data_IF_035178570131
#
_entry.id   IF_035178570131
#
_cell.length_a   1.000
_cell.length_b   1.000
_cell.length_c   1.000
_cell.angle_alpha   90.00
_cell.angle_beta   90.00
_cell.angle_gamma   90.00
#
_symmetry.space_group_name_H-M   'P 1'
#
loop_
_entity.id
_entity.type
_entity.pdbx_description
1 polymer ?
#
# COMPACT_ATOMS: atom_id res chain seq x y z
N UNK A 1 -13.75 20.48 14.53
CA UNK A 1 -13.84 18.78 13.92
C UNK A 1 -14.12 18.98 12.27
N UNK A 2 -15.38 19.72 11.95
CA UNK A 2 -15.47 19.96 10.52
C UNK A 2 -14.34 19.97 9.77
N UNK A 3 -13.94 21.10 10.12
CA UNK A 3 -12.31 21.44 9.32
C UNK A 3 -11.23 20.70 9.15
N UNK A 4 -11.34 19.70 10.40
CA UNK A 4 -9.70 18.25 10.49
C UNK A 4 -10.60 17.51 9.21
N UNK A 5 -11.48 16.79 9.11
CA UNK A 5 -12.39 15.90 8.51
C UNK A 5 -11.95 16.39 7.23
N UNK A 6 -12.31 17.49 6.77
CA UNK A 6 -11.96 17.87 5.36
C UNK A 6 -10.55 18.19 5.16
N UNK A 7 -9.65 18.30 5.90
CA UNK A 7 -8.01 18.46 5.48
C UNK A 7 -7.85 16.72 5.19
N UNK A 8 -8.42 15.99 6.60
CA UNK A 8 -8.00 14.40 6.28
C UNK A 8 -8.57 13.78 4.62
N UNK A 9 -9.95 14.58 4.59
CA UNK A 9 -10.67 14.35 2.96
C UNK A 9 -9.51 14.24 2.21
N UNK A 10 -8.79 15.64 1.79
CA UNK A 10 -8.25 16.06 0.89
C UNK A 10 -6.69 15.45 0.85
N UNK A 11 -6.05 15.49 1.87
CA UNK A 11 -5.15 14.62 1.88
C UNK A 11 -5.18 13.32 1.51
N UNK A 12 -5.62 12.13 2.06
CA UNK A 12 -6.11 11.52 1.35
C UNK A 12 -6.50 10.97 0.07
N UNK A 13 -7.47 11.99 -0.53
CA UNK A 13 -7.56 12.05 -1.35
C UNK A 13 -6.77 12.49 -2.55
N UNK A 14 -5.82 12.95 -2.24
CA UNK A 14 -4.84 13.86 -3.58
C UNK A 14 -4.22 12.09 -3.27
N UNK A 15 -3.35 11.34 -2.68
CA UNK A 15 -2.71 10.61 -1.86
C UNK A 15 -3.10 9.62 -3.50
N UNK A 16 -4.84 9.27 -2.74
CA UNK A 16 -5.53 8.14 -3.69
C UNK A 16 -5.47 8.80 -5.21
N UNK A 17 -5.63 9.82 -5.70
CA UNK A 17 -5.36 9.88 -7.12
C UNK A 17 -4.05 10.22 -7.71
N UNK A 18 -3.15 10.61 -6.96
CA UNK A 18 -2.18 10.18 -7.49
C UNK A 18 -1.70 8.65 -7.47
N UNK A 19 -1.78 7.84 -6.53
CA UNK A 19 -1.60 6.16 -6.45
C UNK A 19 -2.45 5.89 -7.91
N UNK A 20 -3.38 6.23 -8.10
CA UNK A 20 -4.01 5.88 -9.58
C UNK A 20 -3.40 6.02 -10.69
N UNK A 21 -3.00 7.42 -10.71
CA UNK A 21 -2.53 7.99 -11.95
C UNK A 21 -0.38 7.08 -11.94
N UNK A 22 -0.13 7.87 -10.90
CA UNK A 22 1.42 6.99 -10.80
C UNK A 22 1.60 5.42 -11.08
N UNK A 23 0.93 4.56 -9.96
CA UNK A 23 0.74 2.84 -9.87
C UNK A 23 0.08 2.30 -11.66
N UNK A 24 -0.76 3.63 -11.98
CA UNK A 24 -1.08 2.05 -13.05
C UNK A 24 -0.15 2.61 -14.50
N UNK A 25 1.00 3.06 -14.54
CA UNK A 25 1.41 3.21 -15.54
C UNK A 25 3.30 3.43 -15.57
N UNK A 26 3.76 3.39 -14.23
CA UNK A 26 4.90 3.64 -14.10
C UNK A 26 6.12 2.14 -14.31
N UNK A 27 5.40 1.03 -14.14
CA UNK A 27 5.98 -0.30 -14.97
C UNK A 27 6.45 0.06 -16.47
N UNK A 28 5.22 0.09 -16.67
CA UNK A 28 5.45 0.24 -18.56
C UNK A 28 6.02 1.51 -18.91
N UNK A 29 5.97 2.60 -17.99
CA UNK A 29 6.96 3.73 -18.61
C UNK A 29 8.23 3.10 -18.40
N UNK A 30 8.78 3.05 -17.39
CA UNK A 30 10.22 1.81 -17.25
C UNK A 30 11.05 0.96 -18.15
N UNK A 31 10.14 0.28 -18.63
CA UNK A 31 9.88 -0.42 -19.65
C UNK A 31 9.97 0.03 -20.75
N UNK A 32 9.45 0.94 -21.09
CA UNK A 32 9.47 1.72 -22.31
C UNK A 32 10.55 2.61 -22.33
N UNK A 33 11.80 3.07 -21.15
CA UNK A 33 12.50 3.57 -21.27
C UNK A 33 13.48 2.42 -21.83
N UNK A 34 13.43 1.37 -21.89
CA UNK A 34 14.52 0.17 -22.09
C UNK A 34 15.03 -0.58 -21.16
N UNK A 35 14.16 0.04 -19.52
CA UNK A 35 14.74 -0.97 -18.17
C UNK A 35 14.67 -2.60 -18.44
N UNK A 36 15.44 -2.93 -17.94
CA UNK A 36 14.96 -4.05 -17.84
C UNK A 36 14.49 -4.74 -16.41
N UNK A 37 13.66 -5.63 -16.13
CA UNK A 37 12.95 -5.74 -15.06
C UNK A 37 13.89 -6.10 -14.03
N UNK A 38 14.95 -6.52 -14.22
CA UNK A 38 16.21 -6.29 -12.95
C UNK A 38 16.04 -4.98 -12.42
N UNK A 39 16.75 -3.83 -13.22
CA UNK A 39 16.36 -2.91 -13.10
C UNK A 39 15.56 -1.90 -12.09
N UNK A 40 14.17 -2.58 -12.82
CA UNK A 40 13.27 -1.94 -11.69
C UNK A 40 12.75 -2.02 -10.67
N UNK A 41 13.57 -3.51 -10.24
CA UNK A 41 13.41 -4.21 -8.78
C UNK A 41 14.06 -3.84 -8.54
N UNK A 42 15.18 -3.24 -8.51
CA UNK A 42 16.40 -2.13 -8.12
C UNK A 42 16.11 -1.32 -7.22
N UNK A 43 15.31 -0.11 -8.13
CA UNK A 43 14.62 1.00 -8.04
C UNK A 43 13.46 0.64 -7.20
N UNK A 44 12.68 -0.17 -7.07
CA UNK A 44 11.78 -0.42 -5.81
C UNK A 44 12.56 -0.71 -4.59
N UNK A 45 13.59 -1.34 -4.47
CA UNK A 45 14.52 -1.21 -3.62
C UNK A 45 14.80 -0.79 -2.95
N UNK A 46 15.49 0.35 -3.94
CA UNK A 46 15.95 1.76 -3.17
C UNK A 46 14.92 2.63 -2.53
N UNK A 47 13.75 2.82 -3.09
CA UNK A 47 12.15 3.51 -2.29
C UNK A 47 12.12 2.41 -1.14
N UNK A 48 12.39 1.57 -1.19
CA UNK A 48 11.19 1.01 0.19
C UNK A 48 13.08 0.85 1.35
N UNK A 49 14.19 0.53 0.90
CA UNK A 49 15.18 1.24 1.65
C UNK A 49 15.23 1.81 2.34
N UNK A 50 15.02 3.02 1.19
CA UNK A 50 15.09 5.01 1.79
C UNK A 50 13.64 5.19 3.04
N UNK A 51 12.87 4.31 2.26
CA UNK A 51 11.59 4.87 3.17
C UNK A 51 11.78 3.81 4.55
N UNK A 52 12.43 2.58 4.48
CA UNK A 52 12.41 1.93 6.43
C UNK A 52 13.58 2.72 6.83
N UNK A 53 14.21 3.45 6.04
CA UNK A 53 15.67 4.10 7.09
C UNK A 53 15.48 5.50 7.29
N UNK A 54 14.27 5.98 6.74
CA UNK A 54 14.03 7.38 7.41
C UNK A 54 12.06 7.02 7.95
N UNK A 55 11.96 6.33 8.18
CA UNK A 55 10.23 6.26 8.27
C UNK A 55 10.20 6.42 10.21
N UNK A 56 11.72 5.74 10.76
CA UNK A 56 11.58 5.65 12.25
C UNK A 56 12.22 7.54 12.77
N UNK A 57 12.68 8.06 12.08
CA UNK A 57 13.23 9.95 11.98
C UNK A 57 12.43 10.50 11.63
N UNK A 58 11.49 10.43 10.85
CA UNK A 58 10.15 11.03 10.42
C UNK A 58 9.21 11.77 11.87
N UNK A 59 9.01 10.23 12.25
CA UNK A 59 8.16 10.51 13.06
C UNK A 59 8.18 11.57 14.28
N UNK A 60 9.54 11.31 14.75
CA UNK A 60 10.01 12.29 15.38
C UNK A 60 9.85 13.94 14.95
N UNK A 61 10.02 13.81 13.80
CA UNK A 61 10.32 15.22 13.12
C UNK A 61 8.88 15.86 13.10
N UNK A 62 7.83 14.99 12.83
CA UNK A 62 6.56 15.45 12.65
C UNK A 62 5.90 16.01 14.02
N UNK A 63 6.33 15.46 15.01
CA UNK A 63 6.40 15.85 16.72
C UNK A 63 6.60 17.00 16.75
N UNK A 64 7.92 17.13 16.36
CA UNK A 64 8.08 18.46 17.04
C UNK A 64 8.66 19.57 15.67
N UNK A 65 8.47 19.17 14.65
CA UNK A 65 8.52 20.71 13.50
C UNK A 65 6.62 20.81 13.08
N UNK A 66 5.91 19.89 13.42
CA UNK A 66 4.68 19.84 12.75
C UNK A 66 4.37 18.69 11.69
N UNK A 67 2.91 18.22 11.99
CA UNK A 67 2.82 17.32 11.04
C UNK A 67 2.12 17.18 9.68
N UNK A 68 1.47 18.67 10.11
CA UNK A 68 0.87 19.22 8.50
C UNK A 68 2.04 19.72 7.51
N UNK A 69 3.32 20.25 8.42
CA UNK A 69 4.63 20.68 7.55
C UNK A 69 4.96 19.40 6.85
N UNK A 70 5.07 18.20 7.89
CA UNK A 70 6.10 17.17 7.20
C UNK A 70 5.65 16.63 6.53
N UNK A 71 4.32 16.20 6.47
CA UNK A 71 3.22 15.79 5.65
C UNK A 71 3.42 16.24 3.95
N UNK A 72 3.41 17.67 4.13
CA UNK A 72 3.77 18.33 2.61
C UNK A 72 4.89 18.34 2.39
N UNK A 73 5.72 18.18 3.08
CA UNK A 73 7.58 18.15 2.22
C UNK A 73 7.39 16.86 1.65
N UNK A 74 6.99 15.64 2.37
CA UNK A 74 6.89 14.36 2.00
C UNK A 74 6.40 14.07 0.27
N UNK A 75 4.80 15.22 0.56
CA UNK A 75 3.99 15.37 -0.44
C UNK A 75 4.80 16.20 -1.79
N UNK A 76 5.73 16.79 -1.46
CA UNK A 76 6.66 17.89 -2.36
C UNK A 76 7.38 16.99 -3.17
N UNK A 77 8.36 15.95 -1.96
CA UNK A 77 9.49 15.18 -2.45
C UNK A 77 9.27 13.70 -3.67
N UNK A 78 8.00 13.39 -2.66
CA UNK A 78 7.52 12.21 -3.51
C UNK A 78 6.53 12.88 -5.13
N UNK A 79 6.39 14.39 -4.91
CA UNK A 79 5.57 14.61 -6.25
C UNK A 79 6.71 14.97 -7.15
N UNK A 80 7.54 15.88 -6.38
CA UNK A 80 9.15 15.97 -7.46
C UNK A 80 9.50 15.20 -7.98
N UNK A 81 9.73 13.56 -7.45
CA UNK A 81 10.31 12.68 -8.05
C UNK A 81 9.02 11.99 -9.10
N UNK A 82 8.22 11.86 -8.63
CA UNK A 82 7.55 11.62 -10.12
C UNK A 82 7.77 12.29 -11.30
N UNK A 83 7.64 13.09 -10.96
CA UNK A 83 8.03 14.70 -12.01
C UNK A 83 9.47 14.69 -12.88
N UNK A 84 10.17 14.00 -12.26
CA UNK A 84 11.99 13.76 -12.22
C UNK A 84 11.71 12.52 -12.71
N UNK A 85 10.88 11.29 -12.77
CA UNK A 85 10.91 9.90 -12.97
C UNK A 85 10.91 10.24 -14.62
N UNK A 86 9.42 11.41 -14.94
CA UNK A 86 8.82 11.32 -16.27
C UNK A 86 9.73 11.96 -17.52
N UNK A 87 10.46 12.99 -16.75
CA UNK A 87 11.94 13.61 -17.62
C UNK A 87 13.26 12.79 -17.58
N UNK A 88 12.85 12.10 -16.86
CA UNK A 88 14.57 11.01 -16.76
C UNK A 88 15.10 10.86 -18.10
N UNK A 89 16.38 11.30 -18.28
CA UNK A 89 17.53 10.63 -19.46
C UNK A 89 18.64 9.68 -19.34
N UNK A 90 18.60 9.52 -18.13
CA UNK A 90 19.73 8.12 -17.63
C UNK A 90 19.25 7.72 -16.12
N UNK A 91 20.01 6.42 -15.84
CA UNK A 91 19.65 5.60 -14.79
C UNK A 91 20.03 6.34 -13.61
N UNK A 92 20.77 7.21 -13.25
CA UNK A 92 21.35 8.01 -12.16
C UNK A 92 19.90 9.06 -11.13
N UNK A 93 19.76 9.44 -12.84
CA UNK A 93 18.24 10.03 -12.72
C UNK A 93 17.35 9.19 -12.14
N UNK A 94 16.98 8.54 -12.76
CA UNK A 94 16.33 7.48 -11.50
C UNK A 94 16.15 6.77 -10.32
N UNK A 95 18.10 7.25 -10.13
CA UNK A 95 18.08 6.29 -8.48
C UNK A 95 17.86 7.49 -7.81
N UNK A 96 17.70 8.55 -7.79
CA UNK A 96 18.01 10.16 -7.61
C UNK A 96 16.52 9.92 -7.05
N UNK A 97 15.59 10.06 -7.86
CA UNK A 97 13.90 9.83 -7.46
C UNK A 97 13.60 8.65 -7.07
N UNK A 98 14.18 7.64 -6.90
CA UNK A 98 14.01 6.56 -6.14
C UNK A 98 14.42 7.05 -4.32
N UNK A 99 15.08 7.40 -4.28
CA UNK A 99 15.58 7.82 -2.60
C UNK A 99 14.80 9.09 -2.71
N UNK A 100 14.67 10.09 -3.60
CA UNK A 100 13.68 11.02 -2.57
C UNK A 100 12.45 10.97 -2.87
N UNK A 101 11.51 10.10 -3.30
CA UNK A 101 10.63 9.01 -3.53
C UNK A 101 10.59 8.28 -1.82
N UNK A 102 11.81 8.17 -1.80
CA UNK A 102 11.26 7.14 -0.36
C UNK A 102 11.04 8.06 1.24
N UNK A 103 11.98 8.74 0.94
CA UNK A 103 11.97 10.09 2.07
C UNK A 103 10.71 10.92 2.04
N UNK A 104 9.83 10.79 0.88
CA UNK A 104 9.04 11.06 0.54
C UNK A 104 7.93 10.67 1.31
N UNK A 105 7.88 9.62 0.98
CA UNK A 105 6.58 8.16 1.43
C UNK A 105 6.52 7.86 2.75
N UNK A 106 8.45 7.64 3.70
CA UNK A 106 8.35 8.04 4.92
C UNK A 106 7.95 9.37 5.92
N UNK A 107 7.95 10.58 4.73
CA UNK A 107 7.05 11.65 5.67
C UNK A 107 5.66 11.75 5.69
N UNK A 108 5.24 10.90 4.49
CA UNK A 108 3.39 11.00 4.08
C UNK A 108 2.84 10.00 5.19
N UNK A 109 4.06 8.50 5.63
CA UNK A 109 3.68 7.56 6.41
C UNK A 109 3.95 8.12 8.10
N UNK A 110 2.37 7.96 8.60
CA UNK A 110 2.26 8.39 10.08
C UNK A 110 1.85 9.94 10.32
N UNK A 111 1.61 10.59 9.39
CA UNK A 111 1.69 12.52 9.55
C UNK A 111 0.37 12.68 9.32
N UNK A 112 -0.38 12.57 8.51
CA UNK A 112 -1.99 12.87 8.10
C UNK A 112 -2.56 12.62 9.31
N UNK A 113 -2.66 11.54 9.36
CA UNK A 113 -3.83 10.76 10.19
C UNK A 113 -3.87 11.07 11.73
N UNK A 114 -2.07 11.05 12.20
CA UNK A 114 -2.10 11.53 13.85
C UNK A 114 -2.04 12.94 13.60
N UNK A 115 -2.24 13.91 12.50
CA UNK A 115 -2.54 15.55 13.54
C UNK A 115 -3.65 15.65 12.78
N UNK A 116 -4.83 14.67 12.23
CA UNK A 116 -6.34 14.75 12.18
C UNK A 116 -6.89 14.18 14.19
N UNK A 117 -5.92 13.37 14.41
CA UNK A 117 -6.45 12.60 15.99
C UNK A 117 -6.54 13.57 16.92
N UNK A 118 -5.22 14.45 16.75
CA UNK A 118 -4.49 15.47 17.69
C UNK A 118 -5.42 17.13 17.31
N UNK A 119 -6.10 17.26 15.73
CA UNK A 119 -6.90 17.92 15.85
C UNK A 119 -8.32 17.83 17.12
N UNK A 120 -8.35 16.78 17.53
CA UNK A 120 -9.53 16.50 18.36
C UNK A 120 -9.24 16.52 19.65
N UNK A 121 -8.04 16.74 20.51
CA UNK A 121 -8.22 16.98 21.37
C UNK A 121 -8.94 18.10 22.42
N UNK A 122 -9.53 18.74 22.02
CA UNK A 122 -10.80 19.54 22.56
C UNK A 122 -12.13 18.95 23.00
N UNK A 123 -12.20 17.38 22.71
CA UNK A 123 -13.46 16.27 22.84
C UNK A 123 -12.67 15.79 24.25
N UNK A 124 -13.74 16.16 24.90
CA UNK A 124 -13.47 15.51 26.58
C UNK A 124 -13.72 14.78 26.69
N UNK A 125 -15.04 14.05 26.53
CA UNK A 125 -15.49 12.58 26.49
C UNK A 125 -14.86 11.47 25.50
N UNK A 126 -13.76 10.50 25.69
CA UNK A 126 -12.71 9.50 25.42
C UNK A 126 -13.57 8.69 24.11
N UNK A 127 -15.03 8.22 24.88
CA UNK A 127 -15.79 7.13 24.01
C UNK A 127 -16.48 8.04 22.78
N UNK A 128 -16.66 9.53 22.95
CA UNK A 128 -17.06 9.92 21.64
C UNK A 128 -16.13 10.28 20.42
N UNK A 129 -14.66 10.72 21.19
CA UNK A 129 -14.14 10.83 20.24
C UNK A 129 -13.40 9.89 19.53
N UNK A 130 -13.17 8.36 20.19
CA UNK A 130 -12.85 7.54 19.36
C UNK A 130 -13.80 6.74 18.28
N UNK A 131 -15.69 7.13 19.07
CA UNK A 131 -16.58 6.69 18.07
C UNK A 131 -16.10 7.65 17.11
N UNK A 132 -16.30 8.98 17.31
CA UNK A 132 -15.68 10.00 15.55
C UNK A 132 -14.68 9.33 14.84
N UNK A 133 -13.74 9.17 15.51
CA UNK A 133 -12.21 9.08 15.04
C UNK A 133 -12.63 7.44 13.83
N UNK A 134 -13.19 6.46 14.55
CA UNK A 134 -13.42 5.09 13.80
C UNK A 134 -14.80 5.77 12.52
N UNK A 135 -15.34 6.43 13.01
CA UNK A 135 -16.48 6.91 11.89
C UNK A 135 -16.06 7.85 10.60
N UNK A 136 -15.03 8.53 11.13
CA UNK A 136 -14.84 9.65 10.23
C UNK A 136 -13.76 8.93 9.03
N UNK A 137 -12.41 7.63 9.65
CA UNK A 137 -11.76 7.24 9.18
C UNK A 137 -12.43 6.09 7.99
N UNK A 138 -13.21 5.83 8.54
CA UNK A 138 -14.52 4.50 7.98
C UNK A 138 -14.93 5.54 6.20
N UNK A 139 -15.77 6.86 6.77
CA UNK A 139 -15.94 7.57 5.64
C UNK A 139 -15.28 8.18 4.80
N UNK A 140 -13.71 8.66 5.19
CA UNK A 140 -12.75 8.93 4.11
C UNK A 140 -11.75 8.47 3.27
N UNK A 141 -11.73 6.88 3.88
CA UNK A 141 -11.89 5.79 3.03
C UNK A 141 -12.23 5.73 2.62
N UNK A 142 -13.66 5.28 2.28
CA UNK A 142 -14.80 4.91 1.51
C UNK A 142 -14.90 5.86 0.41
N UNK A 143 -14.94 7.56 0.49
CA UNK A 143 -15.11 8.31 -0.29
C UNK A 143 -13.53 8.24 -1.19
N UNK A 144 -12.61 8.07 -0.78
CA UNK A 144 -11.07 8.36 -1.50
C UNK A 144 -11.06 7.20 -2.29
N UNK A 145 -11.72 6.16 -2.02
CA UNK A 145 -11.25 4.98 -3.33
C UNK A 145 -12.63 5.69 -4.34
N UNK A 146 -13.89 6.03 -4.15
CA UNK A 146 -14.68 6.35 -4.83
C UNK A 146 -13.81 7.48 -6.13
N UNK A 147 -13.42 8.43 -5.30
CA UNK A 147 -13.16 9.60 -6.02
C UNK A 147 -11.37 9.03 -6.87
N UNK A 148 -10.91 7.73 -6.34
CA UNK A 148 -9.82 7.33 -7.17
C UNK A 148 -10.33 6.44 -8.26
N UNK A 149 -11.49 5.88 -7.96
CA UNK A 149 -12.18 4.69 -9.06
C UNK A 149 -12.84 6.02 -10.17
N UNK A 150 -13.11 6.91 -9.90
CA UNK A 150 -14.04 7.75 -10.68
C UNK A 150 -12.77 8.38 -11.43
N UNK A 151 -11.68 8.92 -11.17
CA UNK A 151 -10.90 9.58 -11.80
C UNK A 151 -9.86 8.66 -12.64
N UNK A 152 -9.71 7.67 -12.51
CA UNK A 152 -8.90 6.44 -12.55
C UNK A 152 -9.71 6.03 -14.49
N UNK A 153 -11.45 5.55 -14.02
CA UNK A 153 -11.99 5.92 -15.20
C UNK A 153 -11.64 6.61 -16.07
N UNK A 154 -12.05 8.48 -15.50
CA UNK A 154 -12.03 9.75 -16.42
C UNK A 154 -10.91 9.90 -17.16
N UNK A 155 -10.03 9.89 -16.63
CA UNK A 155 -8.28 9.81 -17.43
C UNK A 155 -8.27 8.53 -18.20
N UNK A 156 -9.15 7.09 -17.94
CA UNK A 156 -8.76 6.34 -19.02
C UNK A 156 -9.43 7.01 -20.18
N UNK A 157 -10.69 7.27 -20.83
CA UNK A 157 -10.93 8.14 -21.84
C UNK A 157 -10.12 8.85 -22.64
N UNK A 158 -9.20 9.41 -21.86
CA UNK A 158 -8.22 11.02 -22.63
C UNK A 158 -7.08 10.47 -23.52
N UNK A 159 -6.67 9.19 -23.63
CA UNK A 159 -5.88 8.56 -24.56
C UNK A 159 -4.26 9.46 -24.29
N UNK A 160 -3.85 9.38 -23.03
CA UNK A 160 -2.96 10.31 -22.05
C UNK A 160 -1.76 9.19 -22.28
N UNK A 161 -0.57 9.78 -22.58
CA UNK A 161 0.70 9.11 -22.75
C UNK A 161 1.25 8.67 -21.36
N UNK A 162 1.95 7.68 -21.18
CA UNK A 162 2.42 7.62 -20.02
C UNK A 162 3.34 8.99 -19.14
N UNK A 163 4.28 9.65 -19.76
CA UNK A 163 5.07 10.35 -19.38
C UNK A 163 4.09 11.75 -18.93
N UNK A 164 3.04 11.77 -19.66
CA UNK A 164 2.31 13.02 -19.19
C UNK A 164 0.93 12.70 -17.62
N UNK A 165 0.99 11.15 -17.75
CA UNK A 165 0.12 10.86 -16.47
C UNK A 165 1.00 11.25 -15.12
N UNK A 166 2.59 10.48 -15.65
CA UNK A 166 3.68 10.65 -14.58
C UNK A 166 3.87 12.49 -14.27
N UNK A 167 3.74 13.22 -15.17
CA UNK A 167 3.20 14.88 -14.93
C UNK A 167 2.42 15.21 -14.31
N UNK A 168 1.29 14.84 -14.41
CA UNK A 168 0.41 15.44 -14.15
C UNK A 168 -0.40 14.06 -12.78
N UNK A 169 0.27 13.32 -12.39
CA UNK A 169 0.49 12.84 -10.68
C UNK A 169 1.02 13.67 -9.90
N UNK A 170 2.55 14.12 -10.42
CA UNK A 170 3.34 14.63 -9.56
C UNK A 170 3.51 15.91 -9.28
N UNK A 171 2.81 16.40 -10.39
CA UNK A 171 2.39 17.83 -10.26
C UNK A 171 1.33 18.27 -9.29
N UNK A 172 -0.14 17.04 -9.57
CA UNK A 172 -0.98 17.53 -8.93
C UNK A 172 -0.78 16.93 -7.15
N UNK A 173 0.20 16.12 -7.04
CA UNK A 173 0.60 15.57 -5.71
C UNK A 173 1.16 16.91 -4.89
N UNK A 174 2.70 17.71 -5.67
CA UNK A 174 3.17 18.96 -5.31
C UNK A 174 1.85 19.60 -4.62
N UNK A 175 1.37 20.35 -5.43
CA UNK A 175 0.48 21.29 -5.29
C UNK A 175 -0.34 20.78 -4.36
N UNK A 176 -1.50 20.58 -4.07
CA UNK A 176 -2.33 19.71 -2.95
C UNK A 176 -1.45 19.91 -1.89
N UNK A 177 -0.34 19.38 -2.03
CA UNK A 177 0.21 19.37 -0.37
C UNK A 177 0.63 20.69 -0.50
N UNK A 178 1.17 21.79 -0.94
CA UNK A 178 1.37 23.27 -0.52
C UNK A 178 0.08 23.67 -0.40
N UNK A 179 -1.11 23.27 -0.84
CA UNK A 179 -2.33 23.68 -0.67
C UNK A 179 -2.66 23.45 0.65
N UNK A 180 -2.93 22.13 0.84
CA UNK A 180 -2.92 21.97 2.45
C UNK A 180 -2.81 22.26 3.38
N UNK A 181 -1.12 22.47 3.55
CA UNK A 181 -0.15 23.27 4.32
C UNK A 181 -1.31 24.74 4.46
N UNK A 182 -0.99 25.10 3.36
CA UNK A 182 -1.89 26.66 3.80
C UNK A 182 -3.44 26.63 4.40
N UNK A 183 -4.26 25.80 4.29
CA UNK A 183 -5.20 25.62 4.73
C UNK A 183 -5.80 25.45 5.83
N UNK A 184 -5.04 25.22 6.48
CA UNK A 184 -5.09 24.23 7.70
C UNK A 184 -4.22 24.34 8.56
N UNK A 185 -4.41 24.74 10.03
CA UNK A 185 -3.37 24.46 10.98
C UNK A 185 -2.83 23.85 11.85
N UNK A 186 -1.76 23.60 11.49
CA UNK A 186 -0.32 22.63 11.67
C UNK A 186 -0.69 22.43 13.58
N UNK A 187 -0.55 20.94 14.08
CA UNK A 187 -0.42 20.29 15.26
C UNK A 187 1.29 19.79 15.63
N UNK A 188 1.75 19.82 16.79
CA UNK A 188 2.69 19.47 17.61
C UNK A 188 1.90 18.04 18.30
N UNK A 189 3.35 17.46 18.85
CA UNK A 189 2.74 16.30 19.97
C UNK A 189 4.22 16.63 20.81
N UNK A 190 3.64 16.31 22.38
CA UNK A 190 4.54 16.08 23.11
C UNK A 190 5.35 15.10 22.84
N UNK A 191 7.24 15.08 22.95
CA UNK A 191 7.80 13.48 22.99
C UNK A 191 7.59 12.21 23.93
N UNK A 192 7.10 11.58 23.14
CA UNK A 192 7.32 10.04 23.60
C UNK A 192 8.81 9.31 23.75
N UNK A 193 9.21 9.04 24.73
CA UNK A 193 10.07 7.93 24.67
C UNK A 193 10.08 6.46 24.37
N UNK A 194 10.56 7.09 22.81
CA UNK A 194 10.48 5.95 21.83
C UNK A 194 10.88 4.89 21.92
N UNK A 195 12.62 4.91 22.39
CA UNK A 195 13.29 3.67 22.56
C UNK A 195 12.86 2.98 23.49
N UNK A 196 12.70 3.03 24.76
CA UNK A 196 11.93 2.22 25.54
C UNK A 196 10.99 1.40 25.29
N UNK A 197 10.12 2.20 24.11
CA UNK A 197 8.84 1.28 23.72
C UNK A 197 9.21 0.27 22.59
N UNK A 198 10.32 1.32 21.79
CA UNK A 198 11.28 0.27 20.86
C UNK A 198 11.63 -1.51 21.12
N UNK A 199 12.47 -1.42 22.72
CA UNK A 199 13.10 -2.08 23.11
C UNK A 199 11.91 -3.40 23.94
N UNK A 200 11.32 -2.69 24.42
CA UNK A 200 9.83 -3.53 25.29
C UNK A 200 9.17 -4.38 23.58
N UNK A 201 8.78 -3.71 22.54
CA UNK A 201 8.02 -4.76 21.48
C UNK A 201 9.08 -5.85 20.62
N UNK A 202 10.26 -4.62 20.69
CA UNK A 202 11.30 -6.26 20.01
C UNK A 202 11.16 -7.37 21.02
N UNK A 203 10.97 -7.28 22.30
CA UNK A 203 11.28 -8.79 23.41
C UNK A 203 9.93 -9.26 23.16
N UNK A 204 8.80 -8.29 23.08
CA UNK A 204 7.45 -9.46 23.05
C UNK A 204 7.59 -9.80 21.17
N UNK A 205 7.82 -9.84 20.54
CA UNK A 205 8.19 -10.10 18.82
C UNK A 205 8.92 -11.43 18.88
N UNK A 206 9.89 -11.17 19.63
CA UNK A 206 10.52 -12.58 19.65
C UNK A 206 10.43 -13.61 21.12
N UNK A 207 9.27 -13.21 22.11
CA UNK A 207 9.05 -14.33 22.79
C UNK A 207 7.74 -15.10 21.99
N UNK A 208 7.04 -14.14 21.02
CA UNK A 208 5.64 -14.48 20.97
C UNK A 208 5.54 -15.15 19.50
N UNK A 209 5.81 -16.58 19.04
CA UNK A 209 5.89 -17.20 18.08
C UNK A 209 4.90 -17.09 17.07
N UNK A 210 3.59 -16.64 17.52
CA UNK A 210 2.89 -16.28 16.88
C UNK A 210 2.89 -15.05 16.15
N UNK A 211 3.59 -13.91 15.67
CA UNK A 211 3.74 -12.85 15.61
C UNK A 211 4.86 -13.13 14.32
N UNK A 212 5.63 -13.77 14.82
CA UNK A 212 6.67 -14.92 13.35
C UNK A 212 5.85 -15.63 11.92
N UNK A 213 4.88 -15.93 12.52
CA UNK A 213 3.53 -17.12 11.75
C UNK A 213 3.29 -15.29 10.88
N UNK A 214 2.64 -15.08 11.44
CA UNK A 214 2.05 -13.45 11.16
C UNK A 214 2.55 -12.69 10.31
N UNK A 215 3.81 -12.44 10.06
CA UNK A 215 5.13 -11.42 9.76
C UNK A 215 5.29 -12.32 8.83
N UNK A 216 5.84 -14.13 8.28
CA UNK A 216 5.78 -14.75 7.23
C UNK A 216 4.20 -14.28 6.85
N UNK A 217 3.05 -14.63 7.11
CA UNK A 217 2.01 -14.43 6.35
C UNK A 217 1.75 -13.03 5.74
N UNK A 218 1.87 -12.15 6.37
CA UNK A 218 1.92 -10.85 5.95
C UNK A 218 3.04 -10.32 4.69
N UNK A 219 4.51 -10.90 5.08
CA UNK A 219 5.68 -10.74 3.85
C UNK A 219 5.09 -11.36 2.56
N UNK A 220 4.65 -12.89 3.01
CA UNK A 220 3.93 -13.44 1.24
C UNK A 220 2.72 -13.09 0.76
N UNK A 221 2.19 -12.20 1.38
CA UNK A 221 0.62 -11.42 0.92
C UNK A 221 1.15 -9.74 0.05
N UNK A 222 2.54 -9.53 0.67
CA UNK A 222 2.96 -8.20 0.19
C UNK A 222 3.56 -8.84 -1.12
N UNK A 223 4.33 -9.95 -1.15
CA UNK A 223 5.11 -10.81 -1.90
C UNK A 223 4.13 -10.73 -3.57
N UNK A 224 3.11 -10.72 -3.26
CA UNK A 224 2.25 -11.02 -4.12
C UNK A 224 1.72 -9.80 -4.70
N UNK A 225 1.51 -8.57 -3.88
CA UNK A 225 1.26 -7.19 -4.74
C UNK A 225 2.53 -7.10 -5.31
N UNK A 226 3.81 -7.11 -4.91
CA UNK A 226 4.90 -6.51 -5.59
C UNK A 226 5.30 -7.80 -6.90
N UNK A 227 5.09 -9.29 -7.17
CA UNK A 227 4.29 -10.18 -8.23
C UNK A 227 3.58 -9.00 -8.94
N UNK A 228 2.28 -8.84 -8.55
CA UNK A 228 1.06 -7.85 -9.28
C UNK A 228 1.64 -6.78 -9.67
N UNK A 229 2.63 -5.68 -9.06
CA UNK A 229 2.85 -4.65 -10.16
C UNK A 229 4.19 -4.75 -11.10
N UNK A 230 4.48 -5.82 -11.17
CA UNK A 230 5.47 -6.52 -12.11
C UNK A 230 4.83 -6.90 -13.66
N UNK A 231 4.08 -7.54 -13.02
CA UNK A 231 3.54 -8.49 -14.43
C UNK A 231 2.06 -7.65 -15.08
N UNK A 232 1.39 -6.90 -14.31
CA UNK A 232 -0.06 -6.44 -14.46
C UNK A 232 0.00 -5.73 -15.71
N UNK A 233 0.57 -4.57 -15.71
CA UNK A 233 1.10 -3.34 -16.94
C UNK A 233 1.64 -3.92 -18.61
N UNK A 234 2.92 -4.76 -18.29
CA UNK A 234 3.39 -4.97 -19.68
C UNK A 234 2.63 -5.93 -20.01
N UNK A 235 1.58 -6.60 -19.14
CA UNK A 235 0.71 -7.79 -19.93
C UNK A 235 -0.53 -6.93 -20.59
N UNK A 236 -1.33 -5.99 -20.03
CA UNK A 236 -2.04 -5.44 -20.21
C UNK A 236 -1.19 -4.54 -21.61
N UNK A 237 -0.39 -4.15 -22.08
CA UNK A 237 0.21 -3.35 -22.92
C UNK A 237 0.23 -4.36 -23.96
N UNK A 238 0.71 -5.68 -23.79
CA UNK A 238 0.83 -6.96 -24.85
C UNK A 238 -0.56 -7.47 -25.28
N UNK A 239 -1.76 -7.02 -24.61
CA UNK A 239 -3.64 -7.09 -24.70
C UNK A 239 -3.88 -5.82 -25.50
N UNK A 240 -2.96 -4.79 -26.05
CA UNK A 240 -3.55 -3.53 -26.20
C UNK A 240 -4.15 -2.95 -25.56
N UNK A 241 -3.56 -2.65 -24.57
CA UNK A 241 -4.34 -1.65 -23.15
C UNK A 241 -3.19 -1.28 -23.18
N UNK A 242 -2.57 0.09 -23.60
CA UNK A 242 -1.95 0.79 -23.39
C UNK A 242 -2.23 2.82 -23.08
N UNK A 243 -1.33 3.17 -22.64
CA UNK A 243 -1.37 4.97 -21.66
C UNK A 243 -2.30 5.08 -21.18
N UNK A 244 -3.36 6.08 -20.92
CA UNK A 244 -4.07 6.12 -19.94
C UNK A 244 -5.38 4.97 -19.60
N UNK A 245 -5.15 4.22 -20.70
CA UNK A 245 -6.07 3.17 -20.60
C UNK A 245 -5.96 2.00 -19.31
N UNK A 246 -4.63 1.76 -19.04
CA UNK A 246 -4.09 1.70 -17.80
C UNK A 246 -4.79 1.63 -16.50
N UNK A 247 -4.98 2.76 -16.29
CA UNK A 247 -6.05 3.90 -14.83
C UNK A 247 -7.26 3.39 -15.09
N UNK A 248 -8.32 2.95 -16.32
CA UNK A 248 -9.40 1.86 -16.36
C UNK A 248 -9.11 0.62 -15.86
N UNK A 249 -7.91 0.03 -15.84
CA UNK A 249 -7.98 -1.35 -15.39
C UNK A 249 -7.26 -1.20 -14.10
N UNK A 250 -6.67 -0.51 -13.42
CA UNK A 250 -6.30 -0.68 -11.99
C UNK A 250 -8.12 0.02 -11.29
N UNK A 251 -9.24 0.99 -12.10
CA UNK A 251 -9.85 1.41 -11.41
C UNK A 251 -10.88 0.41 -11.30
N UNK A 252 -11.21 -1.17 -12.12
CA UNK A 252 -11.47 -2.00 -12.08
C UNK A 252 -10.93 -3.06 -10.95
N UNK A 253 -9.45 -3.32 -10.75
CA UNK A 253 -9.19 -3.87 -9.64
C UNK A 253 -9.70 -3.10 -7.95
N UNK A 254 -9.39 -1.46 -8.15
CA UNK A 254 -9.95 -0.81 -6.49
C UNK A 254 -11.61 -1.37 -6.40
N UNK A 255 -12.00 -1.05 -7.48
CA UNK A 255 -14.12 -1.15 -7.72
C UNK A 255 -14.14 -2.85 -6.52
N UNK A 256 -13.37 -3.78 -6.99
CA UNK A 256 -13.28 -5.05 -7.18
C UNK A 256 -12.76 -5.18 -5.08
N UNK A 257 -11.78 -4.21 -4.70
CA UNK A 257 -11.45 -3.90 -3.11
C UNK A 257 -12.61 -3.68 -2.57
N UNK A 258 -13.47 -2.42 -2.98
CA UNK A 258 -14.57 -1.48 -2.28
C UNK A 258 -15.62 -2.35 -2.49
N UNK A 259 -16.13 -3.41 -3.32
CA UNK A 259 -17.04 -4.35 -3.54
C UNK A 259 -16.77 -5.53 -2.31
N UNK A 260 -15.58 -6.01 -1.97
CA UNK A 260 -15.39 -6.73 -1.14
C UNK A 260 -15.09 -6.63 0.67
N UNK A 261 -15.21 -5.25 0.73
CA UNK A 261 -15.35 -4.43 1.48
C UNK A 261 -16.77 -4.32 1.96
N UNK A 262 -17.77 -3.95 1.41
CA UNK A 262 -19.09 -3.59 1.58
C UNK A 262 -19.62 -5.62 2.34
N UNK A 263 -19.22 -6.44 1.24
CA UNK A 263 -19.15 -7.81 1.38
C UNK A 263 -18.80 -8.26 3.22
N UNK A 264 -17.98 -7.56 3.28
CA UNK A 264 -17.51 -7.89 4.71
C UNK A 264 -18.42 -7.17 5.73
N UNK A 265 -19.01 -5.81 5.38
CA UNK A 265 -19.87 -4.88 6.17
C UNK A 265 -20.99 -5.65 6.21
N UNK A 266 -21.69 -6.46 5.64
CA UNK A 266 -23.40 -6.87 5.42
C UNK A 266 -23.00 -7.85 6.19
N UNK A 267 -22.26 -8.77 5.87
CA UNK A 267 -21.92 -10.41 6.22
C UNK A 267 -21.02 -10.38 7.28
N UNK A 268 -21.54 -10.13 8.66
CA UNK A 268 -21.17 -10.36 10.08
C UNK A 268 -19.70 -11.47 10.14
N UNK A 269 -19.75 -12.25 9.52
CA UNK A 269 -18.70 -13.49 9.46
C UNK A 269 -18.50 -14.00 8.07
N UNK A 270 -17.18 -13.80 7.72
CA UNK A 270 -17.00 -14.69 6.41
C UNK A 270 -16.49 -16.13 6.78
N UNK A 271 -17.11 -17.18 6.57
CA UNK A 271 -17.08 -18.71 6.81
C UNK A 271 -15.39 -18.81 6.30
N UNK A 272 -14.95 -19.51 7.11
CA UNK A 272 -13.58 -19.45 7.23
C UNK A 272 -12.99 -20.73 5.46
N UNK A 273 -13.99 -21.37 5.23
CA UNK A 273 -14.28 -22.10 3.71
C UNK A 273 -13.53 -20.89 2.71
N UNK A 274 -14.57 -19.73 3.05
CA UNK A 274 -14.61 -19.09 1.87
C UNK A 274 -13.17 -17.66 2.23
N UNK A 275 -12.74 -17.40 3.36
CA UNK A 275 -11.50 -17.00 3.17
C UNK A 275 -9.98 -17.54 2.78
N UNK A 276 -10.45 -19.23 3.27
CA UNK A 276 -9.43 -19.91 2.30
C UNK A 276 -9.13 -19.88 0.96
N UNK A 277 -10.50 -20.38 0.11
CA UNK A 277 -10.41 -19.78 -1.03
C UNK A 277 -9.86 -18.66 -1.64
N UNK A 278 -10.13 -17.34 -1.08
CA UNK A 278 -10.06 -15.87 -1.56
C UNK A 278 -8.02 -16.28 -1.33
N UNK A 279 -7.73 -16.98 -0.49
CA UNK A 279 -6.20 -16.99 -0.45
C UNK A 279 -5.93 -17.80 -0.81
N UNK A 280 -6.51 -18.73 -2.01
CA UNK A 280 -5.47 -19.61 -3.27
C UNK A 280 -6.02 -18.73 -4.45
N UNK A 281 -7.25 -18.01 -4.26
CA UNK A 281 -7.45 -17.30 -5.59
C UNK A 281 -6.16 -16.33 -5.78
N UNK A 282 -5.66 -15.59 -4.52
CA UNK A 282 -4.34 -14.68 -5.09
C UNK A 282 -3.48 -15.43 -6.12
N UNK A 283 -2.47 -16.39 -5.48
CA UNK A 283 -1.67 -16.66 -6.92
C UNK A 283 -2.07 -17.20 -8.21
N UNK A 284 -3.24 -17.73 -7.66
CA UNK A 284 -4.03 -18.39 -8.79
C UNK A 284 -4.75 -17.14 -10.03
N UNK A 285 -4.84 -15.96 -9.63
CA UNK A 285 -5.46 -14.69 -10.26
C UNK A 285 -4.06 -13.87 -10.86
N UNK A 286 -2.88 -14.03 -10.40
CA UNK A 286 -1.46 -13.89 -10.60
C UNK A 286 -1.10 -14.34 -11.62
N UNK A 287 -1.47 -16.18 -11.90
CA UNK A 287 -1.29 -16.46 -12.95
C UNK A 287 -2.02 -16.16 -14.20
N UNK A 288 -3.30 -16.24 -13.72
CA UNK A 288 -3.93 -15.74 -15.04
C UNK A 288 -3.93 -14.85 -15.51
N UNK A 289 -3.24 -13.68 -14.78
CA UNK A 289 -3.14 -12.04 -15.38
C UNK A 289 -1.69 -12.45 -16.33
N UNK A 290 -0.96 -12.93 -15.76
CA UNK A 290 0.49 -13.18 -16.38
C UNK A 290 0.50 -14.16 -17.37
N UNK A 291 -0.41 -15.13 -17.87
CA UNK A 291 -0.98 -16.18 -18.74
C UNK A 291 -1.91 -15.72 -19.87
N UNK A 292 -2.82 -14.69 -19.45
CA UNK A 292 -4.07 -14.21 -19.97
C UNK A 292 -4.01 -14.67 -21.65
N UNK A 293 -4.48 -15.06 -22.85
CA UNK A 293 -4.20 -14.85 -24.03
C UNK A 293 -5.48 -13.64 -24.66
N UNK A 294 -5.51 -13.26 -23.96
CA UNK A 294 -6.41 -12.28 -24.12
C UNK A 294 -7.20 -11.53 -23.19
N UNK A 295 -7.72 -9.80 -23.59
CA UNK A 295 -8.32 -9.12 -22.71
C UNK A 295 -9.24 -9.49 -21.79
N UNK A 296 -9.72 -10.48 -21.97
CA UNK A 296 -11.22 -11.09 -21.25
C UNK A 296 -11.06 -12.26 -20.27
N UNK A 297 -10.02 -12.61 -20.20
CA UNK A 297 -9.27 -13.73 -19.05
C UNK A 297 -8.43 -12.63 -18.39
N UNK A 298 -7.77 -12.13 -19.07
CA UNK A 298 -6.53 -10.65 -18.10
C UNK A 298 -7.56 -10.12 -16.90
N UNK A 299 -8.87 -9.44 -17.49
CA UNK A 299 -9.84 -8.85 -16.68
C UNK A 299 -10.80 -9.57 -15.58
N UNK A 300 -10.68 -10.82 -16.17
CA UNK A 300 -11.16 -11.74 -15.07
C UNK A 300 -10.23 -11.99 -14.38
N UNK A 301 -9.33 -12.36 -14.33
CA UNK A 301 -8.02 -12.54 -13.64
C UNK A 301 -7.78 -11.43 -12.13
N UNK A 302 -7.91 -10.09 -12.69
CA UNK A 302 -7.44 -8.89 -12.10
C UNK A 302 -9.14 -8.58 -11.33
N UNK A 303 -10.60 -8.80 -11.76
CA UNK A 303 -11.37 -9.03 -10.86
C UNK A 303 -11.19 -10.34 -9.42
N UNK A 304 -11.15 -10.97 -10.12
CA UNK A 304 -10.95 -12.26 -8.97
C UNK A 304 -9.55 -11.59 -7.80
N UNK A 305 -8.40 -11.51 -8.28
CA UNK A 305 -7.46 -10.75 -7.92
C UNK A 305 -7.78 -9.73 -6.50
N UNK A 306 -8.67 -8.75 -6.74
CA UNK A 306 -9.27 -7.36 -6.40
C UNK A 306 -10.21 -8.08 -5.15
N UNK A 307 -11.13 -8.56 -5.77
CA UNK A 307 -12.18 -9.60 -4.76
C UNK A 307 -11.40 -10.14 -3.69
N UNK A 308 -10.93 -11.36 -3.91
CA UNK A 308 -9.90 -11.93 -2.52
C UNK A 308 -8.69 -11.06 -2.12
N UNK A 309 -8.21 -10.33 -2.67
CA UNK A 309 -7.34 -8.92 -1.66
C UNK A 309 -8.78 -8.01 -0.94
N UNK A 310 -9.42 -7.75 -1.13
CA UNK A 310 -10.39 -7.15 -0.66
C UNK A 310 -10.45 -7.58 0.70
N UNK A 311 -10.92 -9.20 0.21
CA UNK A 311 -11.18 -9.69 1.79
C UNK A 311 -9.82 -10.48 2.47
N UNK A 312 -8.90 -10.39 2.15
CA UNK A 312 -7.88 -11.22 3.07
C UNK A 312 -7.32 -10.49 3.55
N UNK A 313 -6.88 -8.93 2.53
CA UNK A 313 -5.94 -7.80 3.53
C UNK A 313 -6.21 -7.75 4.72
N UNK A 314 -8.09 -7.33 4.92
CA UNK A 314 -8.23 -6.42 6.09
C UNK A 314 -8.58 -7.23 7.31
N UNK A 315 -8.72 -8.97 7.07
CA UNK A 315 -8.55 -9.88 8.28
C UNK A 315 -7.63 -10.28 8.83
N UNK A 316 -6.48 -10.41 7.57
CA UNK A 316 -5.30 -10.92 8.44
C UNK A 316 -4.78 -9.51 9.24
N UNK A 317 -4.49 -8.17 8.45
CA UNK A 317 -4.61 -7.05 9.23
C UNK A 317 -5.21 -6.58 10.59
N UNK A 318 -6.16 -6.91 10.96
CA UNK A 318 -7.05 -6.84 11.89
C UNK A 318 -6.76 -8.04 13.03
N UNK A 319 -6.31 -9.38 12.91
CA UNK A 319 -6.02 -10.52 13.16
C UNK A 319 -4.74 -10.25 14.20
N UNK A 320 -3.43 -9.33 14.13
CA UNK A 320 -2.18 -9.16 14.53
C UNK A 320 -2.98 -8.58 15.77
N UNK A 321 -4.02 -7.69 16.40
CA UNK A 321 -4.44 -6.94 17.68
C UNK A 321 -4.54 -7.92 18.47
N UNK A 322 -5.47 -9.32 18.22
CA UNK A 322 -5.65 -9.98 19.44
C UNK A 322 -4.53 -10.75 20.15
N UNK A 323 -2.97 -10.75 19.42
CA UNK A 323 -1.91 -11.28 19.45
C UNK A 323 -0.78 -10.01 20.24
N UNK A 324 -0.98 -8.88 20.48
CA UNK A 324 -0.30 -7.73 21.12
C UNK A 324 -1.24 -6.95 21.77
N UNK A 325 -0.47 -6.50 23.32
CA UNK A 325 -1.05 -5.58 23.92
C UNK A 325 -0.63 -4.54 23.12
N UNK A 326 -2.12 -3.33 24.01
CA UNK A 326 -2.44 -2.10 23.45
C UNK A 326 -1.38 -1.71 23.79
N UNK A 327 -0.53 -1.20 24.71
CA UNK A 327 0.11 -0.50 25.14
C UNK A 327 1.88 -0.48 23.95
N UNK A 328 2.07 -1.38 23.25
CA UNK A 328 2.69 -1.69 22.46
C UNK A 328 2.66 -1.84 20.99
N UNK A 329 1.06 -1.88 20.58
CA UNK A 329 0.55 -1.99 19.52
C UNK A 329 0.90 -1.63 18.30
N UNK A 330 1.32 -0.05 17.86
CA UNK A 330 1.69 0.18 17.12
C UNK A 330 2.97 0.38 16.60
N UNK A 331 4.24 -0.14 17.80
CA UNK A 331 5.48 -0.18 17.62
C UNK A 331 5.50 -1.57 17.21
N UNK A 332 5.33 -2.88 17.75
CA UNK A 332 4.97 -4.20 17.17
C UNK A 332 4.47 -3.77 15.84
N UNK A 333 3.60 -3.44 14.86
CA UNK A 333 3.15 -3.48 13.95
C UNK A 333 3.86 -2.97 12.97
N UNK A 334 5.01 -1.95 13.60
CA UNK A 334 6.17 -1.32 12.67
C UNK A 334 6.73 -2.23 12.47
N UNK A 335 7.19 -2.81 13.73
CA UNK A 335 8.48 -4.52 13.36
C UNK A 335 8.21 -5.00 12.48
N UNK A 336 6.74 -5.57 12.46
CA UNK A 336 7.01 -6.05 11.75
C UNK A 336 7.01 -5.76 10.17
N UNK A 337 5.94 -4.70 10.02
CA UNK A 337 6.59 -3.79 8.32
C UNK A 337 7.40 -3.80 8.15
N UNK A 338 8.36 -3.79 8.44
CA UNK A 338 9.87 -3.19 8.64
C UNK A 338 10.76 -4.79 8.72
N UNK A 339 10.30 -5.64 9.08
CA UNK A 339 10.94 -6.55 8.89
C UNK A 339 10.21 -7.42 7.42
N UNK A 340 9.24 -6.91 7.07
CA UNK A 340 8.55 -7.56 5.81
C UNK A 340 9.00 -6.38 4.54
N UNK A 341 9.42 -5.67 4.75
CA UNK A 341 10.61 -4.73 3.94
C UNK A 341 11.81 -5.46 3.59
N UNK A 342 11.92 -5.60 4.81
CA UNK A 342 13.72 -6.34 4.47
C UNK A 342 13.47 -7.55 3.37
N UNK A 343 12.80 -8.09 3.84
CA UNK A 343 12.53 -9.08 2.81
C UNK A 343 12.25 -8.94 1.26
N UNK A 344 11.16 -7.95 0.97
CA UNK A 344 10.45 -7.37 0.00
C UNK A 344 11.51 -6.69 -0.90
N UNK A 345 13.00 -5.85 -0.30
CA UNK A 345 14.10 -5.05 -0.88
C UNK A 345 14.85 -6.56 -1.69
N UNK A 346 15.19 -7.61 -1.19
CA UNK A 346 15.28 -8.56 -2.23
C UNK A 346 14.95 -8.91 -3.41
N UNK A 347 13.52 -9.56 -2.59
CA UNK A 347 12.15 -10.11 -3.84
C UNK A 347 12.26 -9.43 -4.83
N UNK A 348 12.51 -8.27 -4.53
CA UNK A 348 12.03 -6.78 -6.02
C UNK A 348 13.29 -6.99 -6.91
N UNK A 349 14.30 -7.47 -6.49
CA UNK A 349 15.44 -7.67 -7.57
C UNK A 349 15.35 -9.39 -8.12
N UNK A 350 14.99 -10.26 -7.23
CA UNK A 350 14.61 -11.84 -7.24
C UNK A 350 13.46 -11.74 -8.67
N UNK A 351 12.43 -11.08 -8.35
CA UNK A 351 10.97 -11.16 -9.42
C UNK A 351 11.67 -10.69 -10.80
N UNK A 352 12.29 -9.48 -10.87
CA UNK A 352 12.77 -9.10 -11.84
C UNK A 352 14.07 -9.37 -12.44
N UNK A 353 14.67 -10.05 -11.83
CA UNK A 353 15.66 -11.03 -12.86
C UNK A 353 15.27 -12.59 -13.16
N UNK A 354 14.00 -13.18 -12.59
CA UNK A 354 13.27 -13.59 -12.84
C UNK A 354 12.73 -13.75 -14.56
N UNK A 355 11.87 -12.20 -14.36
CA UNK A 355 11.00 -11.98 -15.50
C UNK A 355 11.89 -11.72 -16.69
N UNK A 356 13.31 -11.25 -16.62
CA UNK A 356 14.20 -10.94 -17.55
C UNK A 356 14.72 -12.46 -18.35
N UNK A 357 15.05 -13.26 -17.24
CA UNK A 357 15.64 -14.61 -18.28
C UNK A 357 14.19 -15.23 -19.23
N UNK A 358 13.02 -14.92 -19.40
CA UNK A 358 11.67 -15.20 -19.86
C UNK A 358 11.42 -16.50 -19.05
N UNK A 359 11.71 -16.74 -18.15
CA UNK A 359 10.99 -18.15 -17.78
C UNK A 359 9.93 -18.31 -16.98
N UNK A 360 8.51 -17.95 -17.89
CA UNK A 360 7.63 -18.04 -17.32
C UNK A 360 7.32 -19.26 -16.24
N UNK A 361 8.03 -19.99 -16.22
CA UNK A 361 7.65 -21.41 -15.09
C UNK A 361 8.26 -20.96 -13.63
N UNK A 362 9.43 -19.96 -13.73
CA UNK A 362 10.03 -19.69 -12.43
C UNK A 362 9.08 -18.72 -11.63
N UNK A 363 8.18 -17.71 -12.59
CA UNK A 363 7.34 -16.80 -11.75
C UNK A 363 6.53 -17.59 -10.90
N UNK A 364 5.69 -18.81 -11.65
CA UNK A 364 4.67 -19.64 -11.51
C UNK A 364 5.07 -20.60 -10.04
N UNK A 365 6.06 -21.16 -10.74
CA UNK A 365 6.66 -21.63 -9.08
C UNK A 365 6.61 -21.41 -7.82
N UNK A 366 7.29 -19.53 -8.02
CA UNK A 366 6.95 -18.84 -6.77
C UNK A 366 5.82 -18.52 -6.66
N UNK A 367 5.07 -18.32 -7.13
CA UNK A 367 3.33 -17.81 -6.77
C UNK A 367 2.86 -19.16 -6.09
N UNK A 368 3.19 -20.49 -6.81
CA UNK A 368 2.77 -21.51 -5.73
C UNK A 368 3.70 -22.00 -4.54
N UNK A 369 4.54 -21.54 -4.95
CA UNK A 369 5.38 -21.97 -3.35
C UNK A 369 4.53 -21.22 -2.22
N UNK A 370 5.01 -19.74 -2.87
CA UNK A 370 4.07 -18.55 -1.42
C UNK A 370 2.91 -19.02 -1.33
N UNK A 371 2.11 -19.58 -2.29
CA UNK A 371 0.40 -19.97 -2.31
C UNK A 371 0.50 -20.85 -0.82
N UNK A 372 1.19 -21.87 -1.23
CA UNK A 372 1.07 -23.31 -0.28
C UNK A 372 1.70 -22.41 1.25
N UNK A 373 2.82 -21.89 1.03
CA UNK A 373 3.43 -21.66 2.45
C UNK A 373 2.46 -20.26 3.32
N UNK A 374 0.95 -19.74 2.23
CA UNK A 374 0.43 -18.99 2.56
C UNK A 374 -0.51 -19.72 3.59
N UNK A 375 -1.11 -20.33 2.84
CA UNK A 375 -2.27 -21.05 3.18
C UNK A 375 -2.09 -21.51 4.23
N UNK A 376 -0.66 -22.32 4.85
CA UNK A 376 -0.14 -23.01 5.88
C UNK A 376 -0.41 -21.83 7.03
N UNK A 377 0.11 -20.85 7.10
CA UNK A 377 0.09 -19.66 8.33
C UNK A 377 -1.11 -19.33 8.18
N UNK A 378 -2.11 -19.10 7.26
CA UNK A 378 -3.96 -18.95 7.21
C UNK A 378 -3.85 -19.72 7.98
N UNK A 379 -4.02 -21.20 7.71
CA UNK A 379 -4.67 -22.22 8.59
C UNK A 379 -4.21 -22.32 10.20
N UNK A 380 -2.93 -22.25 10.17
CA UNK A 380 -2.33 -21.78 11.66
C UNK A 380 -3.36 -20.93 12.50
N UNK A 381 -3.39 -19.58 11.90
CA UNK A 381 -3.81 -18.55 12.24
C UNK A 381 -5.41 -18.42 12.57
N UNK A 382 -6.13 -19.12 12.09
CA UNK A 382 -7.53 -19.33 11.81
C UNK A 382 -7.74 -20.50 12.91
N UNK A 383 -6.91 -21.69 13.20
CA UNK A 383 -6.89 -22.23 14.36
C UNK A 383 -6.68 -21.37 15.50
N UNK A 384 -5.64 -20.46 15.85
CA UNK A 384 -5.58 -19.95 17.19
C UNK A 384 -6.34 -19.33 17.34
N UNK A 385 -7.34 -18.30 16.25
CA UNK A 385 -8.18 -17.58 16.96
C UNK A 385 -9.38 -18.46 17.30
N UNK A 386 -9.73 -19.94 16.80
CA UNK A 386 -10.57 -20.23 17.37
C UNK A 386 -10.41 -20.81 18.87
N UNK A 387 -8.98 -21.27 18.93
CA UNK A 387 -8.77 -21.33 20.62
C UNK A 387 -8.78 -20.39 21.27
N UNK A 388 -8.40 -19.31 20.97
CA UNK A 388 -8.76 -18.10 21.94
C UNK A 388 -10.43 -17.65 21.90
N UNK A 389 -11.45 -17.50 20.82
CA UNK A 389 -12.28 -17.24 21.18
C UNK A 389 -13.17 -18.44 21.86
N UNK A 390 -13.14 -19.39 22.71
CA UNK A 390 -13.12 -20.53 23.46
C UNK A 390 -12.70 -20.19 24.98
N UNK A 391 -12.05 -19.64 24.73
CA UNK A 391 -11.66 -18.61 26.43
C UNK A 391 -11.90 -17.60 26.73
N UNK A 392 -13.00 -16.75 26.12
CA UNK A 392 -13.53 -15.51 26.37
C UNK A 392 -15.31 -16.10 26.60
#
# INVERSE_FOLDING_TARGET
MKKSIIGLLWGESTLKVMAILYDSVITAFLLQLGLKNTQIGLLWSVVLLTQMLFDYPTGSFADRYGRLKIFTIGMVLTGSAIVMIAYSVNISMLYISAILMGIGESQISGTLFPWFVNSLDKVENLQEKEEYILKSNGQVQYSTNIIGILTGFAISFLNLDYKFILILAGTFQTINGILIYFSFQDNKSMEANLIKIGKKSFQIFLKEYKLWIYTLAMTIHYSFYSVHLFIWQPRANLLGVIGSKLTGINSIYLSCLVVSGLIIKYKKEIKNYLYILCVILIPVSLIIIYQSPNLILYILGTILLGLSNGIVAPQIMSTVHYFIPDEVRSSVISLLSSLSSIFLIFLQVIIGKILDIKGNYYLEMLCVLFGVIYIICIILILKWLRENKNKI
#
